data_IF_782414867163
#
_entry.id   IF_782414867163
#
_cell.length_a   1.000
_cell.length_b   1.000
_cell.length_c   1.000
_cell.angle_alpha   90.00
_cell.angle_beta   90.00
_cell.angle_gamma   90.00
#
_symmetry.space_group_name_H-M   'P 1'
#
loop_
_entity.id
_entity.type
_entity.pdbx_description
1 polymer ?
#
# COMPACT_ATOMS: atom_id res chain seq x y z
N UNK A 1 -4.27 1.51 11.24
CA UNK A 1 -4.90 2.09 10.17
C UNK A 1 -3.42 3.37 9.66
N UNK A 2 -2.88 3.04 8.73
CA UNK A 2 -1.92 4.11 8.61
C UNK A 2 -1.73 4.88 6.93
N UNK A 3 -2.29 4.02 5.79
CA UNK A 3 -2.56 4.27 5.02
C UNK A 3 -1.38 4.10 3.78
N UNK A 4 -1.65 4.15 2.42
CA UNK A 4 -0.48 2.91 1.44
C UNK A 4 0.13 4.22 0.48
N UNK A 5 1.07 4.20 0.14
CA UNK A 5 1.86 4.78 -0.39
C UNK A 5 2.77 3.42 -1.76
N UNK A 6 3.21 3.91 -2.92
CA UNK A 6 3.78 3.55 -3.68
C UNK A 6 5.21 3.55 -3.89
N UNK A 7 5.73 2.80 -4.45
CA UNK A 7 7.32 2.96 -4.69
C UNK A 7 7.46 2.62 -6.04
N UNK A 8 8.17 3.22 -6.93
CA UNK A 8 8.57 3.03 -8.23
C UNK A 8 9.84 2.58 -8.47
N UNK A 9 9.86 2.26 -9.73
CA UNK A 9 11.28 2.68 -10.36
C UNK A 9 12.47 3.26 -9.70
N UNK A 10 13.40 2.93 -9.45
CA UNK A 10 14.52 4.22 -9.07
C UNK A 10 14.37 4.51 -8.11
N UNK A 11 13.78 3.91 -6.91
CA UNK A 11 13.19 4.09 -5.53
C UNK A 11 14.70 3.72 -4.49
N UNK A 12 16.03 3.28 -4.96
CA UNK A 12 17.16 3.16 -4.63
C UNK A 12 17.71 4.12 -3.68
N UNK A 13 17.71 5.52 -4.51
CA UNK A 13 18.09 6.20 -4.18
C UNK A 13 16.84 7.36 -2.89
N UNK A 14 16.16 6.79 -2.49
CA UNK A 14 15.56 7.13 -1.65
C UNK A 14 16.09 7.60 -0.53
N UNK A 15 17.51 6.80 0.26
CA UNK A 15 18.52 6.69 1.22
C UNK A 15 19.54 8.20 1.68
N UNK A 16 18.96 9.45 1.37
CA UNK A 16 19.34 10.79 1.90
C UNK A 16 18.07 11.43 2.04
N UNK A 17 18.36 11.79 3.67
CA UNK A 17 17.68 12.79 4.18
C UNK A 17 17.66 14.07 3.68
N UNK A 18 19.09 14.00 2.79
CA UNK A 18 19.42 15.74 2.85
C UNK A 18 18.74 16.11 1.30
N UNK A 19 17.83 15.08 0.42
CA UNK A 19 17.30 15.10 -0.63
C UNK A 19 16.00 14.04 -0.62
N UNK A 20 15.05 14.20 -0.48
CA UNK A 20 13.99 12.84 -0.34
C UNK A 20 13.28 13.56 -1.90
N UNK A 21 13.77 13.00 -3.22
CA UNK A 21 12.94 13.05 -4.48
C UNK A 21 11.85 12.38 -4.13
N UNK A 22 10.75 12.92 -4.16
CA UNK A 22 9.29 12.78 -4.14
C UNK A 22 9.20 11.99 -5.32
N UNK A 23 9.93 11.99 -6.47
CA UNK A 23 9.72 11.96 -8.02
C UNK A 23 9.55 10.17 -8.10
N UNK A 24 9.83 9.27 -6.96
CA UNK A 24 10.04 8.26 -7.14
C UNK A 24 9.11 7.25 -6.25
N UNK A 25 8.53 8.55 -5.69
CA UNK A 25 6.87 7.82 -4.66
C UNK A 25 5.47 8.24 -4.74
N UNK A 26 4.68 7.58 -4.65
CA UNK A 26 3.05 8.43 -5.32
C UNK A 26 3.06 9.31 -3.89
N UNK A 27 2.06 9.87 -3.94
CA UNK A 27 1.52 10.54 -2.47
C UNK A 27 1.31 9.76 -1.63
N UNK A 28 1.31 10.06 -0.26
CA UNK A 28 0.74 8.87 0.94
C UNK A 28 -0.98 8.93 0.46
N UNK A 29 -1.62 7.91 0.07
CA UNK A 29 -3.49 7.91 0.43
C UNK A 29 -3.52 7.80 1.85
N UNK A 30 -3.44 8.45 2.73
CA UNK A 30 -4.27 8.52 4.26
C UNK A 30 -5.21 7.13 4.88
N UNK A 31 -5.37 6.91 5.76
CA UNK A 31 -5.87 6.47 6.94
C UNK A 31 -7.13 6.79 6.61
N UNK A 32 -7.05 8.15 6.51
CA UNK A 32 -8.74 9.10 6.57
C UNK A 32 -9.25 9.20 5.06
N UNK A 33 -8.61 8.47 4.16
CA UNK A 33 -9.08 8.60 2.93
C UNK A 33 -10.64 7.78 2.90
N UNK A 34 -12.01 8.39 2.77
CA UNK A 34 -12.91 8.02 2.43
C UNK A 34 -13.52 7.82 0.78
N UNK A 35 -12.44 7.42 0.22
CA UNK A 35 -13.11 7.14 -1.45
C UNK A 35 -13.98 5.78 -1.83
N UNK A 36 -13.29 4.78 -0.57
CA UNK A 36 -13.67 3.37 -0.55
C UNK A 36 -14.83 2.92 0.24
N UNK A 37 -16.14 3.69 -0.62
CA UNK A 37 -17.51 3.97 0.05
C UNK A 37 -17.77 2.61 0.45
N UNK A 38 -18.62 2.09 1.36
CA UNK A 38 -19.16 1.02 2.24
C UNK A 38 -19.66 0.37 0.66
N UNK A 39 -20.40 0.48 -0.43
CA UNK A 39 -21.02 -0.14 -1.36
C UNK A 39 -19.78 -0.50 -1.97
N UNK A 40 -18.71 0.17 -2.52
CA UNK A 40 -17.55 -0.07 -2.90
C UNK A 40 -16.80 -1.40 -2.29
N UNK A 41 -16.66 -1.18 -0.79
CA UNK A 41 -16.16 -2.34 -0.14
C UNK A 41 -16.84 -3.28 -0.06
N UNK A 42 -17.94 -3.74 -0.27
CA UNK A 42 -18.93 -4.63 -0.32
C UNK A 42 -18.76 -5.71 -1.85
N UNK A 43 -18.18 -4.82 -2.85
CA UNK A 43 -17.51 -5.62 -4.13
C UNK A 43 -15.82 -5.81 -4.76
N UNK A 44 -15.39 -5.42 -3.28
CA UNK A 44 -14.46 -5.90 -3.28
C UNK A 44 -14.18 -7.88 -2.48
N UNK A 45 -13.11 -8.37 -2.92
CA UNK A 45 -13.23 -9.75 -2.71
C UNK A 45 -13.70 -10.52 -1.10
N UNK A 46 -14.22 -11.28 -0.75
CA UNK A 46 -14.74 -11.15 0.88
C UNK A 46 -13.80 -12.41 1.53
N UNK A 47 -13.18 -11.79 2.37
CA UNK A 47 -12.44 -12.16 3.47
C UNK A 47 -13.49 -12.70 4.53
N UNK A 48 -12.62 -12.88 6.08
CA UNK A 48 -13.31 -13.41 7.16
C UNK A 48 -13.36 -11.98 8.06
N UNK A 49 -12.13 -11.44 7.23
CA UNK A 49 -12.14 -9.74 7.98
C UNK A 49 -12.65 -9.08 7.51
N UNK A 50 -13.41 -8.41 8.40
CA UNK A 50 -13.85 -6.38 7.84
C UNK A 50 -13.25 -5.70 7.58
N UNK A 51 -13.31 -5.47 6.26
CA UNK A 51 -12.58 -4.42 4.93
C UNK A 51 -13.13 -2.96 5.69
N UNK A 52 -12.29 -2.01 5.30
CA UNK A 52 -12.31 -0.69 6.01
C UNK A 52 -11.93 0.33 5.06
N UNK A 53 -12.39 1.75 4.93
CA UNK A 53 -11.84 2.68 4.33
C UNK A 53 -10.43 3.10 4.76
N UNK A 54 -9.99 3.44 4.18
CA UNK A 54 -7.99 3.89 4.68
C UNK A 54 -7.58 2.53 4.42
N UNK A 55 -8.10 1.37 4.55
CA UNK A 55 -6.65 0.37 4.17
C UNK A 55 -6.35 0.38 2.95
N UNK A 56 -5.36 -0.16 2.86
CA UNK A 56 -4.20 -0.53 1.58
C UNK A 56 -4.84 -0.89 0.67
N UNK A 57 -4.90 -1.92 1.01
CA UNK A 57 -5.57 -2.95 -0.43
C UNK A 57 -6.92 -2.43 -0.61
N UNK A 58 -8.08 -1.63 0.13
CA UNK A 58 -8.87 -1.31 -0.62
C UNK A 58 -8.98 -0.29 -1.26
N UNK A 59 -7.92 0.85 -0.78
CA UNK A 59 -7.56 2.14 -2.04
C UNK A 59 -6.72 1.29 -2.90
N UNK A 60 -5.44 0.56 -3.26
CA UNK A 60 -5.37 0.01 -4.04
C UNK A 60 -6.19 -0.55 -5.40
N UNK A 61 -7.57 -1.44 -4.78
CA UNK A 61 -8.69 -1.94 -5.80
C UNK A 61 -8.92 -0.56 -6.52
N UNK A 62 -9.33 0.39 -5.55
CA UNK A 62 -10.06 1.30 -6.10
C UNK A 62 -9.15 1.94 -6.92
N UNK A 63 -8.05 2.38 -6.75
CA UNK A 63 -7.08 2.68 -7.70
C UNK A 63 -7.24 2.13 -9.30
N UNK A 64 -6.84 0.61 -8.98
CA UNK A 64 -7.07 0.05 -10.34
C UNK A 64 -8.24 0.19 -11.03
N UNK A 65 -9.71 0.33 -10.40
CA UNK A 65 -10.82 0.29 -10.99
C UNK A 65 -10.57 1.60 -11.35
N UNK A 66 -10.86 2.57 -10.66
CA UNK A 66 -10.93 4.19 -11.32
C UNK A 66 -9.87 5.10 -11.80
N UNK A 67 -8.82 4.71 -11.31
CA UNK A 67 -8.02 5.59 -12.13
C UNK A 67 -6.77 4.32 -13.35
N UNK A 68 -7.55 4.04 -14.33
CA UNK A 68 -7.28 3.22 -15.37
C UNK A 68 -5.79 3.92 -16.00
N UNK A 69 -5.00 4.82 -15.19
CA UNK A 69 -3.62 4.65 -15.73
C UNK A 69 -2.49 5.14 -14.16
N UNK A 70 -2.80 4.49 -12.94
CA UNK A 70 -2.35 4.57 -11.89
C UNK A 70 -1.29 3.72 -11.78
N UNK A 71 -1.38 2.40 -12.28
CA UNK A 71 -0.82 1.33 -12.26
C UNK A 71 0.30 1.08 -13.86
N UNK A 72 -0.22 2.05 -14.60
CA UNK A 72 0.10 1.98 -15.99
C UNK A 72 1.80 1.72 -15.89
N UNK A 73 2.19 0.86 -17.29
CA UNK A 73 3.45 0.73 -17.46
C UNK A 73 4.39 0.36 -16.50
N UNK A 74 3.98 -0.47 -14.95
CA UNK A 74 5.01 -0.58 -14.19
C UNK A 74 5.67 0.09 -13.40
N UNK A 75 5.23 1.86 -13.40
CA UNK A 75 5.56 2.28 -12.74
C UNK A 75 5.54 2.21 -11.57
N UNK A 76 5.55 1.30 -10.52
CA UNK A 76 5.32 1.25 -9.37
C UNK A 76 5.59 -0.14 -8.96
N UNK A 77 6.35 -0.83 -8.10
CA UNK A 77 7.22 -2.03 -7.50
C UNK A 77 6.37 -2.87 -6.40
N UNK A 78 6.47 -1.83 -5.54
CA UNK A 78 6.10 -2.02 -4.23
C UNK A 78 5.05 -1.29 -3.27
N UNK A 79 4.61 -1.28 -2.31
CA UNK A 79 4.04 -0.63 -1.66
C UNK A 79 4.15 -0.44 -0.15
N UNK A 80 3.92 0.20 0.42
CA UNK A 80 3.78 0.25 2.02
C UNK A 80 3.40 1.70 2.55
N UNK A 81 3.26 1.37 4.03
CA UNK A 81 2.61 2.77 5.21
C UNK A 81 3.37 3.82 5.11
N UNK A 82 3.20 4.99 5.27
CA UNK A 82 4.35 5.52 5.98
C UNK A 82 5.37 5.05 6.80
N UNK A 83 4.95 4.34 7.80
CA UNK A 83 5.65 3.84 8.81
C UNK A 83 7.07 3.01 8.10
N UNK A 84 6.52 2.26 7.09
CA UNK A 84 7.55 1.52 6.28
C UNK A 84 8.47 2.44 5.18
N UNK A 85 8.09 3.66 5.14
CA UNK A 85 9.00 4.87 4.78
C UNK A 85 10.02 5.09 5.29
N UNK A 86 9.09 5.52 6.55
CA UNK A 86 9.88 6.16 7.45
C UNK A 86 11.17 5.24 7.81
N UNK A 87 11.29 3.95 8.03
CA UNK A 87 12.14 3.09 8.03
C UNK A 87 12.98 3.23 6.65
N UNK A 88 12.67 2.90 5.62
CA UNK A 88 12.91 2.77 4.71
C UNK A 88 14.46 3.58 4.38
N UNK A 89 13.98 5.49 5.03
CA UNK A 89 14.95 6.11 4.59
C UNK A 89 15.60 6.01 5.93
N UNK A 90 15.25 6.06 6.96
CA UNK A 90 16.32 6.15 8.05
C UNK A 90 17.37 4.69 8.51
N UNK A 91 17.10 3.80 7.41
CA UNK A 91 17.81 2.26 7.23
C UNK A 91 18.83 2.35 5.92
N UNK A 92 18.55 3.69 5.48
CA UNK A 92 18.88 3.75 3.67
C UNK A 92 18.48 2.53 3.16
N UNK A 93 17.44 2.00 3.08
CA UNK A 93 16.82 0.89 2.33
C UNK A 93 16.22 0.92 0.86
N UNK A 94 16.25 0.88 -0.43
CA UNK A 94 16.27 0.87 -1.24
C UNK A 94 14.76 0.54 -1.55
N UNK A 95 14.14 -0.51 -0.90
CA UNK A 95 12.32 -0.37 -0.51
C UNK A 95 12.02 -0.47 0.84
N UNK A 96 10.46 -0.44 0.35
CA UNK A 96 9.79 -0.28 2.24
C UNK A 96 10.25 -1.82 2.65
N UNK A 97 10.03 -2.02 3.72
CA UNK A 97 9.76 -3.48 4.71
C UNK A 97 8.91 -3.39 5.46
N UNK A 98 7.59 -4.08 5.32
CA UNK A 98 6.52 -3.90 5.96
C UNK A 98 6.39 -5.11 7.27
N UNK A 99 6.23 -4.83 8.26
CA UNK A 99 6.12 -5.67 9.51
C UNK A 99 4.47 -6.33 9.61
N UNK A 100 4.32 -7.50 10.33
CA UNK A 100 2.85 -8.26 10.26
C UNK A 100 1.68 -7.21 10.71
N UNK A 101 1.79 -5.97 11.78
CA UNK A 101 1.29 -5.58 12.19
C UNK A 101 0.63 -3.92 11.08
N UNK A 102 1.51 -3.80 10.36
CA UNK A 102 1.56 -2.68 9.02
C UNK A 102 0.83 -3.34 7.87
N UNK A 103 1.09 -4.54 7.72
CA UNK A 103 0.47 -5.58 6.56
C UNK A 103 -1.11 -5.52 7.06
N UNK A 104 -1.31 -6.03 8.19
CA UNK A 104 -2.81 -6.13 8.82
C UNK A 104 -3.94 -4.64 8.11
N UNK A 105 -3.23 -3.43 8.26
CA UNK A 105 -3.62 -2.43 8.24
C UNK A 105 -4.02 -2.08 6.62
N UNK A 106 -3.69 -3.21 6.32
CA UNK A 106 -3.82 -3.43 4.07
C UNK A 106 -5.23 -4.44 4.05
N UNK A 107 -5.97 -4.89 5.57
CA UNK A 107 -7.51 -5.50 5.28
C UNK A 107 -7.12 -6.53 4.59
N UNK A 108 -6.23 -7.19 4.24
CA UNK A 108 -5.93 -8.57 3.60
C UNK A 108 -4.61 -9.13 4.20
N UNK A 109 -3.86 -8.97 5.61
CA UNK A 109 -2.98 -9.78 5.31
C UNK A 109 -3.83 -10.51 6.79
N UNK A 110 -3.40 -11.98 7.45
CA UNK A 110 -3.61 -12.65 8.79
C UNK A 110 -3.07 -11.96 9.41
N UNK A 111 -3.08 -11.50 10.52
CA UNK A 111 -2.15 -10.97 11.73
C UNK A 111 -1.26 -12.78 12.35
N UNK A 112 -2.55 -13.79 12.31
CA UNK A 112 -2.76 -15.19 13.32
C UNK A 112 -1.50 -15.83 12.78
N UNK A 113 -1.72 -15.97 11.20
CA UNK A 113 -1.24 -16.89 10.07
C UNK A 113 -0.08 -16.27 9.89
N UNK A 114 0.05 -15.04 9.82
CA UNK A 114 1.35 -14.23 9.26
C UNK A 114 1.84 -14.22 7.89
N UNK A 115 0.43 -14.54 7.34
CA UNK A 115 0.24 -14.41 5.43
C UNK A 115 -0.44 -12.97 4.53
N UNK A 116 -0.49 -13.07 3.72
CA UNK A 116 -1.16 -12.74 2.84
C UNK A 116 -2.40 -13.50 2.37
N UNK A 117 -3.97 -12.95 2.41
CA UNK A 117 -5.08 -13.77 1.70
C UNK A 117 -4.47 -14.22 0.01
N UNK A 118 -4.61 -15.56 -0.44
CA UNK A 118 -4.63 -15.64 -1.31
C UNK A 118 -5.26 -14.98 -2.65
N UNK A 119 -6.24 -14.41 -1.94
CA UNK A 119 -7.29 -14.31 -2.87
C UNK A 119 -6.32 -12.99 -3.78
N UNK A 120 -5.67 -11.96 -3.50
CA UNK A 120 -4.51 -11.23 -4.14
C UNK A 120 -3.39 -11.55 -4.43
N UNK A 121 -3.24 -13.23 -4.86
CA UNK A 121 -2.44 -14.06 -5.95
C UNK A 121 -3.41 -14.01 -7.39
N UNK A 122 -2.59 -13.80 -8.15
CA UNK A 122 -3.40 -14.25 -9.75
C UNK A 122 -3.03 -15.35 -9.97
N UNK A 123 -3.54 -16.66 -10.36
CA UNK A 123 -2.92 -17.88 -10.51
C UNK A 123 -1.58 -17.99 -12.21
#
# INVERSE_FOLDING_TARGET
MHGVMFWGKGSEDISSLDHVDNSVTSNLFTWQDQRCTDQFLETLPKIDQSLSTGFGCATMFWLARNRPGFFKDGQYTCCGSIMDYLVAILCGLDHPVTSDQLAASFGYFDETLCHWSSILRTE
#
